data_IF_161904972140
#
_entry.id   IF_161904972140
#
_cell.length_a   1.000
_cell.length_b   1.000
_cell.length_c   1.000
_cell.angle_alpha   90.00
_cell.angle_beta   90.00
_cell.angle_gamma   90.00
#
_symmetry.space_group_name_H-M   'P 1'
#
loop_
_entity.id
_entity.type
_entity.pdbx_description
1 polymer ?
#
# COMPACT_ATOMS: atom_id res chain seq x y z
N UNK A 1 54.70 -48.99 30.64
CA UNK A 1 55.41 -48.06 31.54
C UNK A 1 54.15 -46.17 30.91
N UNK A 2 53.19 -46.41 30.78
CA UNK A 2 53.05 -45.55 32.22
C UNK A 2 53.94 -43.54 32.27
N UNK A 3 52.72 -43.05 32.08
CA UNK A 3 51.61 -42.39 32.34
C UNK A 3 51.21 -41.30 31.31
N UNK A 4 49.88 -41.02 30.90
CA UNK A 4 49.16 -40.19 31.74
C UNK A 4 49.48 -39.07 31.80
N UNK A 5 48.84 -38.20 31.95
CA UNK A 5 47.76 -37.81 31.21
C UNK A 5 47.43 -36.09 31.19
N UNK A 6 46.91 -34.63 30.52
CA UNK A 6 45.79 -34.89 29.12
C UNK A 6 45.69 -33.26 28.86
N UNK A 7 45.87 -33.14 27.89
CA UNK A 7 46.01 -31.62 27.31
C UNK A 7 45.45 -31.72 25.66
N UNK A 8 44.36 -31.99 24.93
CA UNK A 8 44.03 -32.17 23.79
C UNK A 8 44.57 -30.57 23.01
N UNK A 9 44.99 -30.80 22.10
CA UNK A 9 44.62 -29.09 20.93
C UNK A 9 45.34 -29.13 19.90
N UNK A 10 45.10 -30.32 18.69
CA UNK A 10 44.86 -29.84 17.59
C UNK A 10 45.93 -28.70 16.71
N UNK A 11 47.41 -28.98 16.02
CA UNK A 11 47.84 -28.98 14.67
C UNK A 11 47.43 -27.81 14.18
N UNK A 12 48.55 -27.40 12.99
CA UNK A 12 47.90 -26.72 11.80
C UNK A 12 48.24 -25.39 12.02
N UNK A 13 49.27 -24.77 12.21
CA UNK A 13 50.15 -23.75 11.77
C UNK A 13 50.99 -23.65 10.83
N UNK A 14 50.46 -24.02 9.28
CA UNK A 14 51.30 -23.79 8.20
C UNK A 14 50.41 -23.31 7.09
N UNK A 15 49.30 -22.51 6.93
CA UNK A 15 49.11 -21.56 5.71
C UNK A 15 48.41 -20.05 5.71
N UNK A 16 49.02 -19.72 6.29
CA UNK A 16 48.83 -17.75 6.85
C UNK A 16 49.80 -17.47 5.88
N UNK A 17 49.55 -17.60 4.88
CA UNK A 17 49.59 -16.87 3.56
C UNK A 17 48.83 -16.98 2.59
N UNK A 18 47.55 -16.41 1.99
CA UNK A 18 47.30 -16.29 0.47
C UNK A 18 45.72 -15.56 0.68
N UNK A 19 44.65 -16.10 2.15
CA UNK A 19 43.41 -15.77 1.85
C UNK A 19 43.12 -14.28 2.45
N UNK A 20 43.79 -13.70 3.02
CA UNK A 20 43.51 -12.30 3.69
C UNK A 20 42.89 -11.23 2.69
N UNK A 21 43.65 -11.38 1.07
CA UNK A 21 43.25 -10.40 0.64
C UNK A 21 42.15 -10.10 -0.18
N UNK A 22 41.28 -11.55 -0.63
CA UNK A 22 39.89 -12.10 -1.54
C UNK A 22 38.52 -11.62 -0.39
N UNK A 23 39.45 -11.33 0.71
CA UNK A 23 37.89 -11.14 1.51
C UNK A 23 37.76 -9.53 1.92
N UNK A 24 39.47 -8.68 1.78
CA UNK A 24 39.24 -7.82 2.04
C UNK A 24 38.62 -6.61 0.63
N UNK A 25 38.62 -7.40 -0.29
CA UNK A 25 38.24 -7.08 -1.31
C UNK A 25 36.62 -6.77 -1.86
N UNK A 26 35.83 -8.11 -1.27
CA UNK A 26 34.15 -8.24 -0.90
C UNK A 26 34.03 -7.25 -0.18
N UNK A 27 34.69 -7.32 0.98
CA UNK A 27 34.26 -6.33 1.81
C UNK A 27 34.31 -4.85 1.70
N UNK A 28 34.95 -4.30 0.91
CA UNK A 28 35.36 -3.38 0.02
C UNK A 28 34.47 -2.93 -1.24
N UNK A 29 33.77 -4.30 -1.92
CA UNK A 29 32.81 -4.08 -3.02
C UNK A 29 31.57 -3.83 -1.95
N UNK A 30 31.64 -4.07 -1.02
CA UNK A 30 29.75 -4.27 -0.34
C UNK A 30 29.75 -2.89 0.61
N UNK A 31 30.68 -2.57 0.95
CA UNK A 31 30.86 -1.05 1.72
C UNK A 31 30.48 -0.05 0.11
N UNK A 32 31.05 -0.64 -0.83
CA UNK A 32 31.13 0.81 -1.74
C UNK A 32 29.79 0.31 -2.23
N UNK A 33 29.23 -0.46 -2.22
CA UNK A 33 27.76 -0.89 -3.34
C UNK A 33 26.51 -0.34 -1.52
N UNK A 34 27.01 -0.26 -0.30
CA UNK A 34 26.30 0.24 0.84
C UNK A 34 26.69 1.93 0.53
N UNK A 35 27.49 2.34 -0.03
CA UNK A 35 27.99 3.74 0.06
C UNK A 35 27.54 3.93 -0.52
N UNK A 36 27.37 3.61 -2.10
CA UNK A 36 26.57 3.58 -3.58
C UNK A 36 24.92 3.71 -3.25
N UNK A 37 24.55 2.71 -2.37
CA UNK A 37 23.48 3.19 -1.80
C UNK A 37 22.38 4.24 -0.79
N UNK A 38 23.34 4.15 -0.10
CA UNK A 38 23.59 5.43 0.69
C UNK A 38 23.36 6.63 -0.04
N UNK A 39 24.49 6.82 -0.93
CA UNK A 39 24.63 8.10 -1.99
C UNK A 39 23.23 7.96 -2.92
N UNK A 40 23.09 7.05 -3.66
CA UNK A 40 21.49 6.88 -4.33
C UNK A 40 20.18 7.31 -3.08
N UNK A 41 19.84 6.66 -1.72
CA UNK A 41 19.33 6.61 -1.23
C UNK A 41 19.16 8.20 -0.18
N UNK A 42 20.22 8.90 -0.66
CA UNK A 42 20.50 10.20 -0.04
C UNK A 42 20.79 11.22 -1.37
N UNK A 43 19.73 10.45 -2.37
CA UNK A 43 19.92 11.68 -3.20
C UNK A 43 19.27 13.04 -2.85
N UNK A 44 18.44 12.76 -1.78
CA UNK A 44 17.50 14.21 -1.23
C UNK A 44 18.74 14.70 -0.31
N UNK A 45 20.06 14.11 0.31
CA UNK A 45 21.12 14.78 0.95
C UNK A 45 21.83 15.32 0.18
N UNK A 46 22.39 14.57 -0.91
CA UNK A 46 23.36 14.98 -2.05
C UNK A 46 22.47 16.13 -2.82
N UNK A 47 21.37 16.10 -2.92
CA UNK A 47 20.46 17.33 -3.60
C UNK A 47 20.44 18.15 -2.49
N UNK A 48 19.91 18.20 -1.33
CA UNK A 48 20.12 18.85 -0.43
C UNK A 48 21.05 19.96 0.18
N UNK A 49 22.33 19.21 0.00
CA UNK A 49 23.82 19.75 0.24
C UNK A 49 24.20 20.61 -1.31
N UNK A 50 23.84 19.94 -2.41
CA UNK A 50 23.96 20.87 -3.92
C UNK A 50 22.80 21.70 -3.71
N UNK A 51 21.80 21.96 -3.27
CA UNK A 51 21.27 23.02 -3.32
C UNK A 51 21.50 24.02 -2.47
N UNK A 52 22.11 23.59 -0.74
CA UNK A 52 22.63 24.04 -0.28
C UNK A 52 24.10 24.49 -0.65
N UNK A 53 25.01 24.30 -1.39
CA UNK A 53 26.26 24.41 -2.07
C UNK A 53 25.65 25.98 -3.29
N UNK A 54 25.02 25.35 -4.24
CA UNK A 54 24.40 26.30 -4.82
C UNK A 54 23.69 27.82 -4.56
N UNK A 55 23.44 27.22 -3.56
CA UNK A 55 22.78 28.45 -2.32
C UNK A 55 23.81 28.97 -1.93
N UNK A 56 24.07 28.69 -1.17
CA UNK A 56 25.72 29.06 -0.79
C UNK A 56 26.78 30.27 -1.61
N UNK A 57 26.63 29.21 -2.89
CA UNK A 57 27.58 29.99 -4.18
C UNK A 57 26.84 30.92 -4.53
N UNK A 58 25.21 30.60 -4.57
CA UNK A 58 24.54 32.16 -5.01
C UNK A 58 24.51 33.35 -3.52
N UNK A 59 24.95 32.96 -2.59
CA UNK A 59 24.66 33.80 -1.36
C UNK A 59 26.44 34.34 -1.57
N UNK A 60 27.58 33.83 -1.65
CA UNK A 60 28.62 34.08 -1.77
C UNK A 60 28.84 34.85 -3.34
N UNK A 61 28.14 35.06 -4.69
CA UNK A 61 28.01 35.42 -5.65
C UNK A 61 27.23 36.81 -5.10
N UNK A 62 25.94 36.89 -4.22
CA UNK A 62 25.06 37.95 -4.10
C UNK A 62 25.60 38.75 -2.96
N UNK A 63 26.47 38.31 -2.29
CA UNK A 63 27.62 39.29 -1.28
C UNK A 63 28.66 40.03 -2.10
N UNK A 64 28.73 39.51 -3.14
CA UNK A 64 30.17 40.36 -4.53
C UNK A 64 28.54 41.71 -4.85
N UNK A 65 27.65 42.07 -4.73
CA UNK A 65 26.78 42.53 -4.82
C UNK A 65 26.57 43.58 -3.94
N UNK A 66 27.02 43.65 -2.36
CA UNK A 66 26.82 44.40 -1.33
C UNK A 66 28.16 44.64 -0.66
N UNK A 67 28.91 44.78 -1.49
CA UNK A 67 30.24 45.53 -1.16
C UNK A 67 29.65 47.02 -0.90
N UNK A 68 30.17 47.80 0.06
CA UNK A 68 29.89 48.65 0.86
C UNK A 68 30.22 50.11 -0.76
N UNK A 69 28.86 50.47 -0.90
CA UNK A 69 28.48 52.07 -1.72
C UNK A 69 26.94 52.02 -1.50
N UNK A 70 27.27 53.44 -0.56
CA UNK A 70 26.10 53.99 0.10
C UNK A 70 24.99 53.36 0.45
N UNK A 71 24.75 53.09 1.49
CA UNK A 71 23.70 52.48 2.16
C UNK A 71 22.11 53.05 1.66
N UNK A 72 21.90 54.23 1.77
CA UNK A 72 20.49 55.02 1.45
C UNK A 72 20.12 55.06 -0.09
N UNK A 73 20.60 54.21 -1.32
CA UNK A 73 20.09 54.00 -2.44
C UNK A 73 19.98 52.31 -2.95
N UNK A 74 21.04 51.61 -1.71
CA UNK A 74 20.75 49.90 -2.22
C UNK A 74 19.49 49.49 -1.80
N UNK A 75 18.77 49.73 -0.48
CA UNK A 75 17.35 49.36 0.24
C UNK A 75 16.28 49.50 -0.80
N UNK A 76 16.34 50.82 -1.44
CA UNK A 76 14.58 50.54 -2.23
C UNK A 76 14.78 50.19 -3.60
N UNK A 77 16.12 49.83 -4.07
CA UNK A 77 16.82 49.12 -5.35
C UNK A 77 16.60 47.25 -5.19
N UNK A 78 16.81 47.07 -4.25
CA UNK A 78 16.30 45.59 -3.45
C UNK A 78 15.03 45.18 -3.54
N UNK A 79 14.16 46.09 -3.01
CA UNK A 79 12.92 46.31 -2.69
C UNK A 79 12.33 46.32 -4.42
N UNK A 80 12.77 46.83 -5.50
CA UNK A 80 12.40 47.70 -6.81
C UNK A 80 12.57 46.29 -7.84
N UNK A 81 13.88 45.47 -7.42
CA UNK A 81 14.10 44.44 -7.77
C UNK A 81 13.00 42.77 -7.65
N UNK A 82 13.33 42.91 -6.45
CA UNK A 82 12.14 41.97 -5.57
C UNK A 82 10.81 41.96 -5.92
N UNK A 83 10.10 43.32 -6.26
CA UNK A 83 8.70 43.86 -6.61
C UNK A 83 9.03 42.93 -8.45
N UNK A 84 9.52 42.85 -9.25
CA UNK A 84 9.77 42.56 -10.02
C UNK A 84 9.95 41.44 -10.24
N UNK A 85 10.78 40.30 -9.71
CA UNK A 85 10.53 39.08 -9.28
C UNK A 85 9.60 38.45 -9.05
N UNK A 86 8.54 38.95 -8.27
CA UNK A 86 6.83 38.77 -8.00
C UNK A 86 6.82 38.46 -9.21
N UNK A 87 6.26 39.91 -9.95
CA UNK A 87 6.03 40.12 -10.96
C UNK A 87 5.75 38.92 -12.35
N UNK A 88 7.01 38.34 -12.18
CA UNK A 88 7.79 36.85 -13.27
C UNK A 88 7.39 35.85 -12.43
N UNK A 89 6.62 35.91 -11.39
CA UNK A 89 5.95 34.68 -10.51
C UNK A 89 7.12 33.75 -9.94
N UNK A 90 8.51 34.50 -9.66
CA UNK A 90 9.98 33.65 -9.15
C UNK A 90 10.04 34.63 -7.58
N UNK A 91 9.04 34.01 -6.91
CA UNK A 91 8.79 33.99 -5.51
C UNK A 91 9.62 33.70 -4.11
N UNK A 92 10.91 32.64 -4.80
CA UNK A 92 11.98 32.21 -4.38
C UNK A 92 12.90 32.70 -4.31
N UNK A 93 13.42 33.58 -5.46
CA UNK A 93 14.15 34.64 -5.48
C UNK A 93 14.18 35.98 -4.82
N UNK A 94 12.69 36.60 -4.83
CA UNK A 94 12.34 37.76 -4.13
C UNK A 94 12.36 37.42 -2.82
N UNK A 95 12.00 35.86 -1.99
CA UNK A 95 12.56 35.92 -0.57
C UNK A 95 13.53 35.79 0.01
N UNK A 96 14.57 35.23 -0.93
CA UNK A 96 15.69 35.41 -0.53
C UNK A 96 16.63 36.71 -0.86
N UNK A 97 16.37 37.57 -1.78
CA UNK A 97 16.82 39.21 -2.13
C UNK A 97 16.62 39.68 -0.49
N UNK A 98 15.26 39.80 0.01
CA UNK A 98 14.31 40.86 0.98
C UNK A 98 14.96 40.42 2.20
N UNK A 99 15.28 38.67 2.31
CA UNK A 99 15.59 37.88 3.84
C UNK A 99 17.49 38.35 4.05
N UNK A 100 18.33 37.88 3.26
CA UNK A 100 19.42 38.49 2.82
C UNK A 100 19.20 39.66 3.18
N UNK A 101 18.86 40.86 3.19
CA UNK A 101 18.99 42.29 3.32
C UNK A 101 18.63 42.74 4.53
N UNK A 102 17.49 41.64 4.99
CA UNK A 102 16.98 42.05 6.76
C UNK A 102 17.93 41.47 7.27
N UNK A 103 18.85 40.18 7.25
CA UNK A 103 20.02 39.75 8.00
C UNK A 103 20.79 40.47 7.75
N UNK A 104 21.21 41.67 6.88
CA UNK A 104 22.37 42.26 6.58
C UNK A 104 22.10 44.00 7.13
N UNK A 105 20.78 44.32 7.61
CA UNK A 105 19.97 45.34 8.01
C UNK A 105 18.69 45.26 9.15
N UNK A 106 18.68 44.39 9.73
CA UNK A 106 17.97 43.96 10.57
C UNK A 106 16.78 44.66 11.40
N UNK A 107 17.48 46.22 11.40
CA UNK A 107 16.64 47.26 12.12
C UNK A 107 15.90 48.21 10.54
N UNK A 108 15.88 47.84 9.79
CA UNK A 108 15.03 48.49 8.70
C UNK A 108 13.93 48.16 8.34
N UNK A 109 12.93 49.66 8.81
CA UNK A 109 11.38 49.14 8.64
C UNK A 109 11.33 48.86 6.86
N UNK A 110 11.85 49.38 6.20
CA UNK A 110 10.83 49.23 5.16
C UNK A 110 11.12 47.85 4.20
N UNK A 111 12.54 47.22 4.55
CA UNK A 111 12.59 46.34 4.19
C UNK A 111 11.82 45.27 5.04
N UNK A 112 11.73 45.53 6.62
CA UNK A 112 10.11 44.59 6.93
C UNK A 112 9.24 44.36 6.79
N UNK A 113 8.85 45.59 6.25
CA UNK A 113 6.82 45.97 5.44
C UNK A 113 7.24 45.29 3.76
N UNK A 114 8.41 45.44 3.50
CA UNK A 114 7.95 45.22 2.12
C UNK A 114 8.36 43.59 2.24
N UNK A 115 8.97 42.31 2.91
CA UNK A 115 9.00 41.19 3.39
C UNK A 115 7.46 40.61 3.90
N UNK A 116 6.67 41.56 4.81
CA UNK A 116 5.07 41.16 4.78
C UNK A 116 4.76 41.06 4.48
N UNK A 117 4.61 42.05 2.71
CA UNK A 117 3.76 41.89 2.12
C UNK A 117 4.52 41.01 0.98
N UNK A 118 5.55 40.27 0.64
CA UNK A 118 5.61 39.79 0.07
C UNK A 118 5.17 38.01 0.42
N UNK A 119 5.52 37.44 1.60
CA UNK A 119 5.09 36.88 2.00
C UNK A 119 3.43 36.47 2.28
N UNK A 120 2.48 37.92 2.78
CA UNK A 120 1.43 37.90 2.28
C UNK A 120 0.49 37.71 0.48
N UNK A 121 1.27 38.03 -0.10
CA UNK A 121 0.86 38.01 -1.65
C UNK A 121 1.46 36.27 -1.96
N UNK A 122 2.09 35.59 -1.60
CA UNK A 122 2.62 34.25 -1.29
C UNK A 122 1.21 33.70 -0.36
N UNK A 123 0.92 33.59 0.58
CA UNK A 123 -0.23 33.78 1.19
C UNK A 123 -1.48 33.50 0.62
N UNK A 124 -1.60 34.88 -0.20
CA UNK A 124 -2.62 34.90 -0.96
C UNK A 124 -2.76 33.63 -2.40
N UNK A 125 -1.62 33.50 -3.07
CA UNK A 125 -1.69 32.60 -3.80
C UNK A 125 -1.78 31.11 -4.28
N UNK A 126 -2.46 30.55 -3.29
CA UNK A 126 -2.68 29.08 -3.26
C UNK A 126 -3.23 28.59 -4.30
N UNK A 127 -3.91 29.10 -5.04
CA UNK A 127 -3.91 28.22 -6.32
C UNK A 127 -3.29 28.07 -7.40
N UNK A 128 -1.95 28.18 -7.32
CA UNK A 128 -1.02 27.76 -8.57
C UNK A 128 -0.33 26.27 -7.65
N UNK A 129 -0.25 25.48 -8.21
CA UNK A 129 0.14 24.76 -7.43
C UNK A 129 1.60 24.47 -7.35
N UNK A 130 2.39 25.14 -8.43
CA UNK A 130 3.80 25.26 -8.15
C UNK A 130 4.26 26.68 -6.82
N UNK A 131 3.37 27.27 -6.53
CA UNK A 131 3.27 28.25 -5.82
C UNK A 131 3.62 27.37 -4.10
N UNK A 132 2.36 26.43 -4.32
CA UNK A 132 2.20 25.60 -2.90
C UNK A 132 3.48 24.82 -2.53
N UNK A 133 4.29 24.33 -3.63
CA UNK A 133 5.56 23.70 -2.98
C UNK A 133 6.60 24.51 -3.06
N UNK A 134 7.05 26.23 -3.79
CA UNK A 134 7.70 26.85 -3.56
C UNK A 134 7.51 27.37 -1.96
N UNK A 135 6.66 27.49 -1.80
CA UNK A 135 6.02 28.39 -0.69
C UNK A 135 6.14 27.84 1.11
N UNK A 136 5.95 26.18 0.80
CA UNK A 136 6.57 25.62 2.01
C UNK A 136 8.00 25.98 1.94
N UNK A 137 8.90 25.73 1.37
CA UNK A 137 10.46 25.90 0.96
C UNK A 137 10.74 26.92 1.52
N UNK A 138 9.93 28.23 1.01
CA UNK A 138 10.48 29.73 0.92
C UNK A 138 10.42 30.02 2.44
N UNK A 139 9.07 29.54 3.24
CA UNK A 139 9.22 29.64 4.89
C UNK A 139 9.92 28.42 5.81
N UNK A 140 10.03 27.34 5.26
CA UNK A 140 11.32 26.66 6.18
C UNK A 140 13.24 26.56 6.07
N UNK A 141 13.21 27.18 4.36
CA UNK A 141 14.17 28.12 3.95
C UNK A 141 14.54 28.79 4.95
N UNK A 142 13.30 30.08 5.10
CA UNK A 142 13.67 31.39 5.58
C UNK A 142 14.15 31.03 7.42
N UNK A 143 13.39 30.02 8.01
CA UNK A 143 13.31 29.88 9.15
C UNK A 143 14.53 29.46 9.46
N UNK A 144 15.30 28.43 8.78
CA UNK A 144 16.92 27.59 8.77
C UNK A 144 17.72 28.86 8.33
N UNK A 145 17.57 30.15 7.45
CA UNK A 145 18.51 31.13 7.32
C UNK A 145 18.26 32.21 8.62
N UNK A 146 17.14 32.20 9.05
CA UNK A 146 17.05 32.64 10.44
C UNK A 146 18.10 32.57 11.66
N UNK A 147 17.33 31.21 11.95
CA UNK A 147 18.25 30.79 13.28
C UNK A 147 19.47 30.53 12.60
N UNK A 148 20.71 30.71 11.54
CA UNK A 148 21.98 30.14 11.32
C UNK A 148 22.53 31.81 11.24
N UNK A 149 21.92 33.06 10.62
CA UNK A 149 22.09 34.13 10.99
C UNK A 149 21.79 34.46 12.62
N UNK A 150 20.94 33.74 13.51
CA UNK A 150 21.24 34.12 14.82
C UNK A 150 22.13 33.81 15.73
N UNK A 151 23.23 32.52 15.06
CA UNK A 151 24.38 32.18 15.58
C UNK A 151 25.20 33.16 15.47
N UNK A 152 25.43 33.64 13.63
CA UNK A 152 26.81 34.55 13.70
C UNK A 152 26.43 36.26 13.73
N UNK A 153 25.58 36.63 13.69
CA UNK A 153 25.05 38.08 14.51
C UNK A 153 25.38 38.20 16.05
N UNK A 154 25.55 40.09 16.03
CA UNK A 154 25.40 40.23 17.27
C UNK A 154 24.18 40.44 17.87
N UNK A 155 24.69 40.19 19.72
CA UNK A 155 22.94 39.29 20.23
C UNK A 155 21.66 40.93 20.40
N UNK A 156 22.45 42.52 20.00
CA UNK A 156 22.26 43.84 20.12
C UNK A 156 21.15 43.31 18.85
N UNK A 157 21.22 42.81 17.80
CA UNK A 157 20.01 42.44 16.68
C UNK A 157 19.41 41.21 17.11
N UNK A 158 19.14 40.34 18.09
CA UNK A 158 18.18 39.12 18.15
C UNK A 158 16.89 39.68 18.03
N UNK A 159 16.55 40.87 18.69
CA UNK A 159 14.85 41.30 18.89
C UNK A 159 14.43 41.58 17.52
N UNK A 160 15.49 42.13 16.52
CA UNK A 160 15.06 41.96 14.84
C UNK A 160 14.72 40.71 14.17
N UNK A 161 15.93 40.34 14.58
CA UNK A 161 15.64 39.16 13.79
C UNK A 161 15.16 37.78 14.03
N UNK A 162 14.87 37.94 15.39
CA UNK A 162 13.30 37.31 16.10
C UNK A 162 12.23 37.46 15.61
N UNK A 163 12.11 39.09 15.79
CA UNK A 163 10.62 39.61 14.71
C UNK A 163 10.85 39.03 14.04
N UNK A 164 11.40 39.03 12.10
CA UNK A 164 11.74 38.45 11.46
C UNK A 164 10.60 36.70 11.56
N UNK A 165 11.55 35.97 12.44
CA UNK A 165 11.52 34.37 12.63
C UNK A 165 10.06 34.38 13.21
N UNK A 166 9.11 35.11 14.30
CA UNK A 166 7.78 35.05 14.31
C UNK A 166 7.16 35.51 12.94
N UNK A 167 7.21 36.79 12.48
CA UNK A 167 6.28 36.95 10.90
C UNK A 167 6.36 35.94 9.92
N UNK A 168 7.57 34.98 9.49
CA UNK A 168 7.71 33.59 9.17
C UNK A 168 6.35 32.56 9.91
N UNK A 169 6.68 32.38 10.98
CA UNK A 169 5.94 31.37 11.88
C UNK A 169 4.23 32.16 11.36
N UNK A 170 3.79 33.17 11.94
CA UNK A 170 2.52 33.42 11.64
C UNK A 170 2.57 33.21 9.83
N UNK A 171 3.28 33.44 9.14
CA UNK A 171 2.78 33.19 8.00
C UNK A 171 2.98 31.94 7.28
N UNK A 172 3.45 30.90 7.84
CA UNK A 172 3.31 29.86 7.49
C UNK A 172 1.88 29.39 8.03
N UNK A 173 1.62 29.57 9.46
CA UNK A 173 0.65 29.30 10.09
C UNK A 173 -1.43 29.90 9.21
N UNK A 174 -0.77 30.79 8.80
CA UNK A 174 -2.51 31.38 8.03
C UNK A 174 -2.17 30.25 6.34
N UNK A 175 -1.26 30.07 5.88
CA UNK A 175 -0.80 29.56 4.54
C UNK A 175 -1.51 28.19 4.82
N UNK A 176 -1.07 27.68 5.94
CA UNK A 176 -1.82 25.64 6.32
C UNK A 176 -2.87 25.84 6.34
N UNK A 177 -3.19 27.03 6.74
CA UNK A 177 -5.37 26.91 7.24
C UNK A 177 -6.13 27.25 5.79
N UNK A 178 -5.05 27.99 5.16
CA UNK A 178 -5.78 28.55 3.35
C UNK A 178 -6.13 27.24 2.86
N UNK A 179 -4.54 26.97 2.68
CA UNK A 179 -4.52 25.49 2.30
C UNK A 179 -5.48 24.26 2.99
N UNK A 180 -5.69 24.11 3.98
CA UNK A 180 -7.17 23.67 4.23
C UNK A 180 -8.02 23.45 3.58
N UNK A 181 -8.74 24.88 3.74
CA UNK A 181 -9.75 25.67 2.88
C UNK A 181 -9.68 24.94 2.05
N UNK A 182 -8.89 25.10 0.89
CA UNK A 182 -8.94 25.48 -0.25
C UNK A 182 -8.76 23.54 -0.85
N UNK A 183 -8.28 22.61 0.28
CA UNK A 183 -8.65 21.17 -0.06
C UNK A 183 -10.07 20.70 0.90
N UNK A 184 -10.45 21.71 1.22
CA UNK A 184 -11.96 20.85 1.45
C UNK A 184 -12.92 21.83 0.15
N UNK A 185 -12.24 22.96 -0.34
CA UNK A 185 -13.40 23.81 -1.90
C UNK A 185 -13.21 22.47 -2.67
N UNK A 186 -11.91 21.98 -3.12
CA UNK A 186 -11.53 20.98 -4.05
C UNK A 186 -12.19 19.38 -3.95
N UNK A 187 -12.36 19.55 -2.00
CA UNK A 187 -13.18 17.95 -2.00
C UNK A 187 -14.67 18.19 -2.64
N UNK A 188 -15.39 19.40 -2.18
CA UNK A 188 -16.49 20.04 -2.72
C UNK A 188 -17.24 19.90 -4.26
N UNK A 189 -15.97 20.43 -5.34
CA UNK A 189 -15.79 20.40 -6.13
C UNK A 189 -15.86 18.76 -6.84
N UNK A 190 -15.16 17.92 -6.17
CA UNK A 190 -15.16 16.54 -6.71
C UNK A 190 -13.94 16.55 -7.04
N UNK A 191 -12.63 17.46 -6.97
CA UNK A 191 -11.49 16.89 -7.34
C UNK A 191 -10.74 16.17 -6.37
N UNK A 192 -10.65 14.95 -6.46
CA UNK A 192 -10.45 13.63 -5.45
C UNK A 192 -8.41 13.76 -5.69
N UNK A 193 -8.38 13.78 -6.62
CA UNK A 193 -7.36 13.17 -6.99
C UNK A 193 -6.19 14.67 -6.89
N UNK A 194 -6.74 15.64 -7.07
CA UNK A 194 -5.79 17.00 -6.13
C UNK A 194 -5.88 17.12 -4.55
N UNK A 195 -6.70 16.81 -4.22
CA UNK A 195 -7.12 16.57 -3.07
C UNK A 195 -5.84 15.55 -2.54
N UNK A 196 -5.88 14.31 -2.90
CA UNK A 196 -5.06 13.78 -2.47
C UNK A 196 -3.83 13.84 -2.69
N UNK A 197 -2.96 14.41 -3.91
CA UNK A 197 -1.63 14.56 -4.13
C UNK A 197 -1.23 16.14 -2.87
N UNK A 198 -2.30 16.89 -2.42
CA UNK A 198 -2.06 17.90 -1.57
C UNK A 198 -2.00 16.71 -0.28
N UNK A 199 -2.73 16.38 0.11
CA UNK A 199 -2.80 15.70 1.50
C UNK A 199 -2.11 14.88 1.52
N UNK A 200 -1.60 14.26 0.92
CA UNK A 200 -0.16 13.71 0.42
C UNK A 200 1.34 13.81 0.94
N UNK A 201 1.25 14.82 -0.21
CA UNK A 201 2.49 15.86 0.18
C UNK A 201 2.96 16.47 1.07
N UNK A 202 1.75 17.20 1.26
CA UNK A 202 2.16 17.87 2.90
C UNK A 202 1.22 17.16 3.85
N UNK A 203 1.53 15.68 4.16
CA UNK A 203 1.13 14.96 6.08
C UNK A 203 1.86 15.27 6.54
N UNK A 204 3.29 15.52 6.39
CA UNK A 204 4.52 15.70 7.44
C UNK A 204 4.39 16.76 8.23
N UNK A 205 3.73 18.05 6.98
CA UNK A 205 3.78 19.46 7.33
C UNK A 205 2.07 19.39 8.58
N UNK A 206 1.65 19.57 7.88
CA UNK A 206 0.25 19.15 8.71
C UNK A 206 0.48 18.03 10.01
N UNK A 207 1.61 16.96 10.24
CA UNK A 207 1.96 16.54 11.45
C UNK A 207 2.60 17.31 12.31
N UNK A 208 2.55 18.41 12.12
CA UNK A 208 3.30 19.56 13.65
C UNK A 208 2.09 20.03 13.85
N UNK A 209 0.79 20.07 13.59
CA UNK A 209 -0.15 20.53 14.18
C UNK A 209 -1.58 19.93 14.22
N UNK A 210 -1.97 19.40 15.86
CA UNK A 210 -3.01 18.55 16.02
C UNK A 210 -4.30 19.29 15.60
N UNK A 211 -4.61 20.47 15.12
CA UNK A 211 -5.47 21.45 14.93
C UNK A 211 -5.91 21.22 13.32
N UNK A 212 -5.01 20.96 12.52
CA UNK A 212 -4.59 20.53 11.11
C UNK A 212 -4.89 19.42 10.85
N UNK A 213 -4.15 18.04 11.73
CA UNK A 213 -4.31 17.04 11.56
C UNK A 213 -6.25 16.79 11.51
N UNK A 214 -6.35 16.91 12.92
CA UNK A 214 -8.24 16.89 13.01
C UNK A 214 -9.03 17.80 11.69
N UNK A 215 -8.58 18.28 11.30
CA UNK A 215 -9.72 18.85 10.14
C UNK A 215 -9.51 18.15 8.75
N UNK A 216 -8.19 17.72 8.65
CA UNK A 216 -8.02 16.81 7.31
C UNK A 216 -8.71 15.42 7.65
N UNK A 217 -8.09 14.38 8.57
CA UNK A 217 -8.97 13.55 9.04
C UNK A 217 -10.42 13.39 9.13
N UNK A 218 -11.22 14.81 9.98
CA UNK A 218 -12.44 14.79 9.51
C UNK A 218 -12.89 15.04 7.97
N UNK A 219 -12.05 15.51 7.12
CA UNK A 219 -12.69 15.66 5.51
C UNK A 219 -12.55 14.10 5.52
N UNK A 220 -11.13 13.30 5.21
CA UNK A 220 -11.30 12.02 4.56
C UNK A 220 -12.18 11.32 5.59
N UNK A 221 -12.85 11.39 6.80
CA UNK A 221 -13.76 10.08 7.34
C UNK A 221 -15.14 10.71 6.94
N UNK A 222 -15.59 12.24 6.55
CA UNK A 222 -16.62 12.30 6.39
C UNK A 222 -17.05 12.06 4.04
N UNK A 223 -15.78 11.95 3.57
CA UNK A 223 -15.56 11.19 2.56
C UNK A 223 -15.79 9.70 2.27
N UNK A 224 -15.46 8.92 3.75
CA UNK A 224 -15.70 7.72 3.83
C UNK A 224 -16.77 7.54 4.23
N UNK A 225 -17.80 8.32 4.66
CA UNK A 225 -19.27 7.90 5.13
C UNK A 225 -20.04 8.41 4.13
N UNK A 226 -19.78 9.52 3.16
CA UNK A 226 -20.23 9.63 1.65
C UNK A 226 -20.48 8.45 0.79
N UNK A 227 -18.96 7.86 0.77
CA UNK A 227 -18.92 7.06 -0.07
C UNK A 227 -19.64 5.38 0.32
N UNK A 228 -19.75 4.93 1.90
CA UNK A 228 -20.40 4.10 2.63
C UNK A 228 -21.86 4.34 2.36
N UNK A 229 -22.46 5.30 2.00
CA UNK A 229 -24.22 5.72 1.75
C UNK A 229 -24.11 5.61 0.29
N UNK A 230 -23.12 5.42 -0.46
CA UNK A 230 -23.34 5.16 -2.49
C UNK A 230 -24.04 3.49 -2.60
N UNK A 231 -24.60 3.40 -3.48
CA UNK A 231 -25.02 2.35 -4.06
C UNK A 231 -23.87 1.79 -4.47
N UNK A 232 -23.06 1.90 -5.30
CA UNK A 232 -21.83 1.65 -5.40
C UNK A 232 -20.58 2.13 -5.02
N UNK A 233 -19.84 2.03 -4.34
CA UNK A 233 -18.88 2.56 -3.40
C UNK A 233 -17.55 1.91 -4.29
N UNK A 234 -16.58 2.91 -4.39
CA UNK A 234 -15.58 2.98 -5.01
C UNK A 234 -14.78 2.32 -3.86
N UNK A 235 -14.08 0.91 -3.78
CA UNK A 235 -13.16 0.48 -2.71
C UNK A 235 -12.16 0.97 -2.99
N UNK A 236 -11.44 1.41 -4.53
CA UNK A 236 -10.22 1.54 -4.51
C UNK A 236 -9.67 2.93 -4.04
N UNK A 237 -11.31 4.26 -3.91
CA UNK A 237 -10.92 5.09 -3.37
C UNK A 237 -11.33 5.16 -1.87
N UNK A 238 -11.99 4.39 -1.64
CA UNK A 238 -12.08 3.89 -0.40
C UNK A 238 -10.78 3.69 0.58
N UNK A 239 -9.82 2.74 -0.12
CA UNK A 239 -8.31 2.50 0.20
C UNK A 239 -7.51 3.45 0.25
N UNK A 240 -7.29 4.13 -0.65
CA UNK A 240 -6.89 4.87 -0.83
C UNK A 240 -6.95 6.45 0.18
N UNK A 241 -8.03 6.57 0.34
CA UNK A 241 -8.37 7.24 1.36
C UNK A 241 -7.90 7.07 3.02
N UNK A 242 -7.97 5.88 3.16
CA UNK A 242 -7.79 5.19 4.02
C UNK A 242 -6.29 5.50 4.63
N UNK A 243 -5.59 4.96 3.57
CA UNK A 243 -4.10 4.85 3.28
C UNK A 243 -3.16 6.12 3.82
N UNK A 244 -4.25 7.35 3.38
CA UNK A 244 -3.90 9.00 3.79
C UNK A 244 -3.73 8.88 4.94
N UNK A 245 -4.94 8.65 5.90
CA UNK A 245 -5.68 8.69 7.08
C UNK A 245 -4.42 8.02 8.12
N UNK A 246 -3.93 6.84 7.73
CA UNK A 246 -3.01 5.98 8.71
C UNK A 246 -1.68 6.83 8.17
N UNK A 247 -1.10 7.28 6.91
CA UNK A 247 -0.37 8.40 7.63
C UNK A 247 0.00 9.58 8.13
N UNK A 248 -1.02 10.21 8.38
CA UNK A 248 -1.11 11.12 10.00
C UNK A 248 -0.55 10.46 10.85
N UNK A 249 -1.54 8.86 11.13
CA UNK A 249 -1.41 8.34 12.27
C UNK A 249 0.15 7.93 12.61
N UNK A 250 0.99 7.68 11.38
CA UNK A 250 2.03 7.23 11.53
C UNK A 250 2.94 8.59 11.90
N UNK A 251 2.67 9.30 10.85
CA UNK A 251 3.23 10.85 11.25
C UNK A 251 3.23 11.46 12.66
N UNK A 252 2.10 11.50 13.35
CA UNK A 252 1.92 11.69 15.05
C UNK A 252 2.80 10.73 15.40
N UNK A 253 2.92 9.53 15.46
CA UNK A 253 2.90 8.75 16.44
C UNK A 253 5.08 8.48 16.74
N UNK A 254 5.41 9.22 16.05
CA UNK A 254 6.66 9.76 15.40
C UNK A 254 6.79 10.85 16.64
N UNK A 255 5.90 11.96 17.29
CA UNK A 255 5.73 12.94 17.67
C UNK A 255 4.89 12.85 19.05
N UNK A 256 5.11 13.64 20.40
CA UNK A 256 5.25 13.25 21.54
C UNK A 256 3.63 13.56 21.62
N UNK A 257 2.67 14.17 20.49
CA UNK A 257 0.95 14.65 21.07
C UNK A 257 0.55 13.35 20.71
N UNK A 258 -0.66 13.56 22.19
CA UNK A 258 -1.78 13.05 21.97
C UNK A 258 -2.36 12.34 20.62
N UNK A 259 -2.52 11.14 20.24
CA UNK A 259 -3.13 10.99 18.93
C UNK A 259 -4.38 9.92 19.23
N UNK A 260 -4.86 9.73 20.72
CA UNK A 260 -6.34 9.02 20.77
C UNK A 260 -7.34 9.56 19.95
N UNK A 261 -7.52 10.82 19.97
CA UNK A 261 -8.48 11.43 18.65
C UNK A 261 -8.39 10.56 17.29
N UNK A 262 -6.83 10.80 16.80
CA UNK A 262 -7.27 10.43 15.56
C UNK A 262 -7.28 8.60 15.39
N UNK A 263 -6.95 7.68 16.61
CA UNK A 263 -7.15 5.84 16.57
C UNK A 263 -8.55 5.95 16.60
N UNK A 264 -9.23 6.80 17.28
CA UNK A 264 -10.88 6.69 16.64
C UNK A 264 -11.67 6.69 15.78
N UNK A 265 -10.78 8.12 15.02
CA UNK A 265 -11.23 8.16 13.50
C UNK A 265 -10.90 6.51 12.76
N UNK A 266 -9.53 6.64 12.99
CA UNK A 266 -8.92 5.34 11.92
C UNK A 266 -10.41 3.98 11.88
N UNK A 267 -10.48 3.85 13.93
CA UNK A 267 -11.36 2.97 13.61
C UNK A 267 -12.53 2.92 13.28
N UNK A 268 -13.22 4.46 13.20
CA UNK A 268 -14.60 4.23 12.73
C UNK A 268 -14.20 4.15 11.02
N UNK A 269 -12.78 4.92 10.17
CA UNK A 269 -12.84 4.52 8.78
C UNK A 269 -12.51 2.86 8.62
N UNK A 270 -12.03 2.09 9.55
CA UNK A 270 -11.95 0.78 9.49
C UNK A 270 -13.22 -0.36 9.18
N UNK A 271 -14.11 0.90 10.06
CA UNK A 271 -15.34 -0.05 10.08
C UNK A 271 -15.80 0.37 8.85
N UNK A 272 -15.89 1.71 8.42
CA UNK A 272 -16.58 1.94 6.94
C UNK A 272 -16.34 1.22 6.09
N UNK A 273 -15.06 0.94 5.59
CA UNK A 273 -14.44 0.19 4.46
C UNK A 273 -14.60 -1.36 4.63
N UNK A 274 -14.71 -1.84 6.12
CA UNK A 274 -15.37 -3.50 6.48
C UNK A 274 -17.04 -3.72 5.49
N UNK A 275 -17.31 -2.65 6.18
CA UNK A 275 -18.89 -2.59 5.14
C UNK A 275 -19.15 -2.10 4.09
N UNK A 276 -18.42 -1.41 3.36
CA UNK A 276 -18.61 -1.31 2.22
C UNK A 276 -18.30 -2.99 1.45
N UNK A 277 -17.13 -3.49 1.91
CA UNK A 277 -16.62 -4.10 1.47
C UNK A 277 -17.65 -5.73 1.45
N UNK A 278 -18.50 -5.58 2.98
CA UNK A 278 -19.00 -6.96 3.09
C UNK A 278 -20.54 -6.37 2.03
N UNK A 279 -20.99 -4.93 1.44
CA UNK A 279 -21.87 -4.48 0.37
C UNK A 279 -21.70 -5.08 -0.63
N UNK A 280 -20.44 -5.32 -1.22
CA UNK A 280 -19.67 -5.49 -2.42
C UNK A 280 -19.76 -7.06 -2.50
N UNK A 281 -19.36 -8.00 -1.53
CA UNK A 281 -19.35 -9.59 -1.03
C UNK A 281 -20.71 -9.50 -1.36
N UNK A 282 -21.69 -9.02 -0.61
CA UNK A 282 -22.98 -9.47 -0.90
C UNK A 282 -23.97 -9.30 -2.07
N UNK A 283 -23.18 -8.32 -3.25
CA UNK A 283 -23.86 -8.04 -4.32
C UNK A 283 -23.26 -9.05 -5.10
N UNK A 284 -22.23 -9.49 -5.16
CA UNK A 284 -21.54 -11.01 -5.42
C UNK A 284 -22.07 -12.16 -5.32
N UNK A 285 -22.29 -12.33 -4.19
CA UNK A 285 -23.27 -13.27 -3.89
C UNK A 285 -24.75 -13.39 -4.18
N UNK A 286 -25.25 -12.29 -4.10
CA UNK A 286 -26.65 -12.33 -4.86
C UNK A 286 -26.29 -12.42 -6.62
N UNK A 287 -25.45 -12.15 -7.43
CA UNK A 287 -25.13 -12.18 -8.26
C UNK A 287 -24.86 -13.63 -9.17
N UNK A 288 -24.17 -14.27 -8.02
CA UNK A 288 -24.02 -15.57 -8.19
C UNK A 288 -25.29 -16.65 -8.01
N UNK A 289 -26.25 -15.83 -7.02
CA UNK A 289 -27.74 -16.84 -6.96
C UNK A 289 -28.68 -16.03 -7.72
N UNK A 290 -28.18 -15.09 -8.50
CA UNK A 290 -29.25 -15.15 -10.17
C UNK A 290 -29.21 -15.15 -11.19
N UNK A 291 -27.40 -15.87 -11.16
CA UNK A 291 -27.33 -16.73 -12.54
C UNK A 291 -27.91 -18.44 -12.15
N UNK A 292 -28.35 -18.51 -11.57
CA UNK A 292 -29.05 -20.13 -11.32
C UNK A 292 -30.41 -19.89 -11.37
N UNK A 293 -31.39 -18.69 -11.23
CA UNK A 293 -32.55 -18.02 -11.54
C UNK A 293 -32.90 -17.94 -13.38
N UNK A 294 -31.64 -17.72 -13.83
CA UNK A 294 -31.93 -17.20 -15.25
C UNK A 294 -31.98 -18.56 -16.05
N UNK A 295 -30.95 -19.09 -15.63
CA UNK A 295 -30.88 -20.42 -16.49
C UNK A 295 -31.56 -21.51 -16.34
N UNK A 296 -32.82 -21.95 -15.32
CA UNK A 296 -33.78 -22.63 -15.19
C UNK A 296 -34.90 -22.83 -16.20
N UNK A 297 -34.53 -21.09 -17.14
CA UNK A 297 -35.63 -21.24 -18.25
C UNK A 297 -35.01 -21.18 -19.48
N UNK A 298 -33.54 -21.80 -19.85
CA UNK A 298 -33.19 -22.37 -21.07
C UNK A 298 -32.17 -23.48 -21.63
N UNK A 299 -32.97 -24.12 -22.56
CA UNK A 299 -32.52 -25.28 -22.85
C UNK A 299 -31.25 -25.11 -23.49
N UNK A 300 -30.75 -25.70 -22.66
CA UNK A 300 -28.80 -25.52 -23.16
C UNK A 300 -28.25 -26.60 -23.77
N UNK A 301 -27.17 -26.20 -24.79
CA UNK A 301 -25.97 -27.41 -25.16
C UNK A 301 -25.17 -28.14 -24.20
N UNK A 302 -25.42 -28.93 -24.37
CA UNK A 302 -24.65 -30.25 -23.20
C UNK A 302 -23.43 -30.25 -23.19
N UNK A 303 -22.77 -29.79 -24.40
CA UNK A 303 -21.18 -29.50 -24.58
C UNK A 303 -20.80 -28.31 -23.65
N UNK A 304 -21.32 -27.00 -23.32
CA UNK A 304 -21.06 -26.38 -22.55
C UNK A 304 -20.74 -26.54 -21.19
N UNK A 305 -21.86 -27.21 -21.18
CA UNK A 305 -22.61 -27.21 -19.54
C UNK A 305 -21.63 -27.77 -18.28
N UNK A 306 -20.69 -29.03 -18.34
CA UNK A 306 -19.47 -29.00 -17.63
C UNK A 306 -18.87 -28.10 -17.22
N UNK A 307 -18.14 -27.25 -18.23
CA UNK A 307 -17.19 -25.85 -18.17
C UNK A 307 -18.11 -24.66 -17.13
N UNK A 308 -19.75 -24.08 -17.26
CA UNK A 308 -20.16 -23.48 -16.67
C UNK A 308 -20.43 -24.11 -15.54
N UNK A 309 -20.31 -24.91 -15.10
CA UNK A 309 -20.73 -26.17 -13.43
C UNK A 309 -19.45 -25.33 -12.90
N UNK A 310 -18.27 -25.64 -13.36
CA UNK A 310 -16.88 -25.67 -12.76
C UNK A 310 -16.61 -23.96 -12.17
N UNK A 311 -16.65 -23.16 -13.50
CA UNK A 311 -16.92 -22.05 -13.27
C UNK A 311 -17.74 -21.07 -12.23
N UNK A 312 -19.15 -22.09 -12.03
CA UNK A 312 -20.12 -21.46 -10.80
C UNK A 312 -19.13 -22.04 -9.79
N UNK A 313 -19.24 -23.25 -9.67
CA UNK A 313 -18.52 -23.49 -8.45
C UNK A 313 -17.31 -23.10 -7.82
N UNK A 314 -16.18 -22.57 -9.10
CA UNK A 314 -14.89 -22.25 -8.69
C UNK A 314 -15.44 -20.45 -8.09
N UNK A 315 -16.33 -19.61 -8.95
CA UNK A 315 -16.87 -18.46 -8.18
C UNK A 315 -17.58 -18.76 -6.72
N UNK A 316 -18.70 -20.15 -6.32
CA UNK A 316 -19.12 -20.12 -5.25
C UNK A 316 -17.78 -20.46 -4.08
N UNK A 317 -16.83 -21.02 -4.14
CA UNK A 317 -15.71 -21.99 -3.46
C UNK A 317 -15.17 -20.41 -3.20
N UNK A 318 -15.06 -19.57 -4.00
CA UNK A 318 -13.54 -18.16 -3.95
C UNK A 318 -14.74 -17.35 -2.68
N UNK A 319 -16.11 -17.41 -3.13
CA UNK A 319 -16.68 -16.30 -2.12
C UNK A 319 -17.18 -16.88 -0.69
N UNK A 320 -17.34 -18.19 -0.58
CA UNK A 320 -17.26 -19.29 0.52
C UNK A 320 -16.07 -19.28 1.68
N UNK A 321 -15.03 -18.58 0.88
CA UNK A 321 -13.20 -19.20 1.48
C UNK A 321 -13.04 -17.56 1.91
N UNK A 322 -13.83 -16.68 1.48
CA UNK A 322 -13.30 -15.69 1.76
C UNK A 322 -13.77 -15.07 3.65
N UNK A 323 -13.26 -14.76 3.97
CA UNK A 323 -13.05 -14.30 5.78
C UNK A 323 -14.26 -13.34 6.28
N UNK A 324 -14.76 -12.08 5.34
CA UNK A 324 -15.81 -11.78 5.51
C UNK A 324 -16.92 -12.18 5.32
N UNK A 325 -17.45 -13.29 4.79
CA UNK A 325 -18.73 -14.03 4.84
C UNK A 325 -18.98 -14.67 5.89
N UNK A 326 -20.05 -13.96 6.40
CA UNK A 326 -20.51 -14.40 7.34
C UNK A 326 -21.41 -15.90 7.39
N UNK A 327 -21.41 -16.75 8.64
CA UNK A 327 -21.95 -18.22 8.19
C UNK A 327 -23.46 -18.18 7.89
N UNK A 328 -24.04 -17.60 7.82
CA UNK A 328 -25.64 -17.57 6.77
C UNK A 328 -25.29 -17.17 5.71
N UNK A 329 -24.52 -16.53 5.15
CA UNK A 329 -24.47 -16.25 4.05
C UNK A 329 -23.46 -17.08 3.32
N UNK A 330 -22.59 -17.84 4.16
CA UNK A 330 -21.81 -18.95 3.56
C UNK A 330 -23.02 -19.99 3.54
N UNK A 331 -23.50 -20.43 4.20
CA UNK A 331 -24.65 -21.49 4.09
C UNK A 331 -25.77 -21.18 3.01
N UNK A 332 -25.81 -20.17 2.87
CA UNK A 332 -26.85 -19.68 1.90
C UNK A 332 -26.22 -20.12 0.00
N UNK A 333 -25.07 -19.75 0.29
CA UNK A 333 -24.17 -20.44 -0.96
C UNK A 333 -24.02 -21.64 -1.11
N UNK A 334 -23.98 -22.69 0.07
CA UNK A 334 -24.14 -23.84 -0.06
C UNK A 334 -25.18 -24.34 -0.43
N UNK A 335 -26.26 -23.51 -0.17
CA UNK A 335 -27.51 -24.42 -0.39
C UNK A 335 -27.91 -23.91 -1.97
N UNK A 336 -27.17 -23.02 -2.46
CA UNK A 336 -27.11 -22.72 -3.89
C UNK A 336 -26.79 -23.36 -4.89
N UNK A 337 -25.49 -24.14 -4.24
CA UNK A 337 -24.44 -24.54 -4.78
C UNK A 337 -25.26 -26.59 -4.93
N UNK A 338 -25.85 -26.58 -4.24
CA UNK A 338 -26.71 -27.69 -3.67
C UNK A 338 -27.89 -27.94 -4.82
N UNK A 339 -28.84 -26.57 -4.63
CA UNK A 339 -30.04 -26.59 -5.74
C UNK A 339 -29.26 -26.87 -6.98
N UNK A 340 -28.21 -25.79 -7.78
CA UNK A 340 -27.54 -26.04 -8.69
C UNK A 340 -27.12 -28.20 -9.35
N UNK A 341 -26.22 -28.22 -8.47
CA UNK A 341 -25.88 -29.56 -8.48
C UNK A 341 -27.49 -30.48 -8.71
N UNK A 342 -27.98 -30.18 -8.06
CA UNK A 342 -29.39 -30.96 -8.03
C UNK A 342 -30.26 -30.77 -9.48
N UNK A 343 -30.46 -29.58 -9.94
CA UNK A 343 -31.08 -29.03 -11.20
C UNK A 343 -30.19 -29.64 -12.16
N UNK A 344 -28.91 -30.09 -12.32
CA UNK A 344 -28.37 -30.54 -13.10
C UNK A 344 -27.64 -32.07 -13.33
N UNK A 345 -28.23 -32.17 -12.39
CA UNK A 345 -28.60 -34.00 -11.96
C UNK A 345 -29.89 -34.22 -12.44
N UNK A 346 -30.66 -33.50 -12.57
CA UNK A 346 -32.05 -33.60 -12.71
C UNK A 346 -32.28 -33.37 -14.65
N UNK A 347 -31.49 -32.67 -14.97
CA UNK A 347 -31.41 -32.26 -16.39
C UNK A 347 -30.63 -33.39 -17.11
N UNK A 348 -29.11 -33.58 -16.71
CA UNK A 348 -28.69 -35.07 -16.86
C UNK A 348 -29.64 -36.67 -16.93
N UNK A 349 -30.78 -36.34 -15.69
CA UNK A 349 -31.56 -37.54 -15.56
C UNK A 349 -32.54 -37.39 -16.66
N UNK A 350 -33.07 -36.34 -17.22
CA UNK A 350 -34.24 -36.04 -18.02
C UNK A 350 -33.30 -36.13 -19.74
N UNK A 351 -32.50 -36.35 -19.50
CA UNK A 351 -31.73 -37.01 -20.97
C UNK A 351 -31.17 -38.09 -21.26
N UNK A 352 -31.25 -39.01 -20.84
CA UNK A 352 -31.74 -40.75 -20.78
C UNK A 352 -30.56 -41.07 -21.87
N UNK A 353 -29.51 -41.45 -20.40
CA UNK A 353 -28.18 -42.14 -21.34
C UNK A 353 -28.23 -43.40 -20.39
N UNK A 354 -28.92 -44.28 -20.61
CA UNK A 354 -28.83 -45.84 -19.50
C UNK A 354 -27.38 -46.06 -19.72
N UNK A 355 -26.60 -45.36 -20.27
CA UNK A 355 -25.20 -45.41 -20.06
C UNK A 355 -24.07 -44.94 -18.63
N UNK A 356 -24.98 -43.51 -18.29
CA UNK A 356 -24.62 -42.82 -17.20
C UNK A 356 -25.11 -43.44 -15.74
N UNK A 357 -25.99 -43.93 -16.10
CA UNK A 357 -26.52 -45.55 -14.13
C UNK A 357 -25.55 -46.38 -14.70
N UNK A 358 -25.59 -47.30 -15.62
CA UNK A 358 -24.77 -48.17 -16.06
C UNK A 358 -23.05 -47.76 -15.65
N UNK A 359 -22.36 -46.68 -15.81
CA UNK A 359 -21.68 -46.28 -15.76
C UNK A 359 -21.06 -45.97 -13.75
N UNK A 360 -22.09 -45.74 -13.67
CA UNK A 360 -22.13 -44.84 -11.85
C UNK A 360 -21.94 -46.79 -10.83
N UNK A 361 -23.09 -47.55 -12.11
CA UNK A 361 -23.39 -48.87 -11.46
C UNK A 361 -22.13 -49.71 -11.10
N UNK A 362 -21.54 -49.59 -12.49
CA UNK A 362 -19.94 -50.14 -12.62
C UNK A 362 -18.33 -49.14 -11.28
N UNK A 363 -19.31 -48.27 -11.57
CA UNK A 363 -18.08 -47.45 -10.31
C UNK A 363 -18.35 -47.91 -8.87
N UNK A 364 -19.98 -47.81 -8.84
CA UNK A 364 -19.79 -48.79 -7.46
C UNK A 364 -19.24 -49.75 -7.24
N UNK A 365 -19.43 -50.68 -8.40
CA UNK A 365 -19.18 -52.11 -7.93
C UNK A 365 -17.36 -52.34 -7.86
N UNK A 366 -16.92 -50.95 -8.65
CA UNK A 366 -15.03 -51.34 -8.43
C UNK A 366 -15.14 -50.58 -6.40
N UNK A 367 -15.48 -49.51 -6.52
CA UNK A 367 -15.31 -48.89 -5.09
C UNK A 367 -15.71 -49.92 -3.82
N UNK A 368 -16.95 -51.07 -3.99
CA UNK A 368 -17.19 -51.83 -3.23
C UNK A 368 -16.13 -53.07 -3.08
N UNK A 369 -15.17 -53.24 -3.49
CA UNK A 369 -14.02 -54.30 -4.14
C UNK A 369 -12.94 -53.46 -2.92
N UNK A 370 -12.55 -52.40 -2.42
CA UNK A 370 -11.44 -52.09 -1.15
C UNK A 370 -12.10 -52.71 0.33
N UNK A 371 -11.31 -53.42 0.66
CA UNK A 371 -11.28 -54.02 1.75
C UNK A 371 -10.11 -53.40 3.11
N UNK A 372 -10.28 -53.38 4.27
CA UNK A 372 -9.57 -52.30 5.17
C UNK A 372 -8.32 -53.39 5.33
N UNK A 373 -8.05 -54.65 5.03
CA UNK A 373 -7.30 -55.47 5.01
C UNK A 373 -6.45 -56.09 4.09
N UNK A 374 -6.76 -55.34 2.91
CA UNK A 374 -5.53 -56.04 1.62
C UNK A 374 -3.97 -55.49 2.29
N UNK A 375 -3.54 -55.75 1.46
CA UNK A 375 -2.06 -55.65 1.46
C UNK A 375 -1.38 -54.42 0.76
N UNK A 376 -0.62 -53.70 0.70
CA UNK A 376 0.02 -52.68 0.15
C UNK A 376 -0.01 -52.68 -0.90
N UNK A 377 0.63 -53.96 -1.74
CA UNK A 377 0.97 -54.40 -3.08
C UNK A 377 -0.79 -54.14 -3.77
N UNK A 378 -1.38 -54.93 -3.23
CA UNK A 378 -3.04 -55.19 -3.66
C UNK A 378 -3.88 -53.77 -4.17
N UNK A 379 -3.52 -52.81 -2.74
CA UNK A 379 -4.06 -51.29 -2.57
C UNK A 379 -3.18 -50.65 -4.16
N UNK A 380 -1.74 -50.49 -4.48
CA UNK A 380 -0.92 -50.01 -5.09
C UNK A 380 -1.97 -50.46 -6.36
N UNK A 381 -1.94 -51.44 -7.16
CA UNK A 381 -2.95 -52.60 -8.29
C UNK A 381 -4.29 -52.06 -8.30
N UNK A 382 -4.60 -51.72 -7.19
CA UNK A 382 -6.13 -51.13 -7.39
C UNK A 382 -6.32 -49.54 -7.77
N UNK A 383 -5.40 -49.21 -7.72
CA UNK A 383 -4.77 -48.02 -8.24
C UNK A 383 -5.63 -47.99 -9.52
N UNK A 384 -5.20 -48.89 -10.33
CA UNK A 384 -5.49 -49.10 -12.16
C UNK A 384 -7.22 -49.15 -11.78
N UNK A 385 -7.91 -49.66 -11.52
CA UNK A 385 -9.22 -49.89 -11.03
C UNK A 385 -9.99 -48.25 -10.95
N UNK A 386 -9.20 -47.68 -9.93
CA UNK A 386 -9.60 -46.34 -9.42
C UNK A 386 -9.35 -45.43 -10.50
N UNK A 387 -7.78 -45.60 -10.98
CA UNK A 387 -7.27 -44.72 -12.09
C UNK A 387 -8.28 -44.70 -13.77
N UNK A 388 -8.95 -46.26 -14.14
CA UNK A 388 -10.03 -45.99 -14.83
C UNK A 388 -11.37 -44.69 -14.84
N UNK A 389 -11.77 -44.33 -13.71
CA UNK A 389 -12.94 -43.69 -13.26
C UNK A 389 -12.37 -42.79 -13.67
N UNK A 390 -13.35 -41.45 -14.79
CA UNK A 390 -13.70 -40.55 -14.83
C UNK A 390 -14.59 -39.74 -13.54
N UNK A 391 -13.89 -39.12 -13.23
CA UNK A 391 -14.92 -38.24 -12.06
C UNK A 391 -15.71 -37.70 -12.17
N UNK A 392 -15.93 -37.03 -13.62
CA UNK A 392 -16.85 -35.79 -14.43
C UNK A 392 -18.21 -36.17 -14.24
N UNK A 393 -18.56 -37.77 -14.62
CA UNK A 393 -19.79 -38.52 -15.02
C UNK A 393 -20.30 -38.85 -13.53
N UNK A 394 -20.01 -38.97 -12.54
CA UNK A 394 -19.98 -39.59 -11.09
C UNK A 394 -21.54 -38.59 -10.58
N UNK A 395 -22.36 -39.51 -9.88
CA UNK A 395 -23.34 -38.86 -9.41
C UNK A 395 -22.53 -38.64 -8.06
N UNK A 396 -23.16 -37.81 -7.27
CA UNK A 396 -23.08 -36.78 -5.96
C UNK A 396 -22.49 -37.76 -4.94
N UNK A 397 -23.23 -38.96 -4.43
CA UNK A 397 -23.40 -40.14 -3.97
C UNK A 397 -22.30 -41.01 -3.93
N UNK A 398 -21.98 -41.41 -5.30
CA UNK A 398 -21.05 -42.27 -6.15
C UNK A 398 -19.41 -41.65 -5.27
N UNK A 399 -19.38 -40.34 -6.18
CA UNK A 399 -18.11 -39.28 -5.77
C UNK A 399 -18.06 -39.09 -4.31
N UNK A 400 -19.10 -39.23 -3.52
CA UNK A 400 -18.47 -38.83 -1.90
C UNK A 400 -18.16 -40.50 -1.47
N UNK A 401 -18.63 -41.08 -1.85
CA UNK A 401 -17.90 -42.61 -1.94
C UNK A 401 -16.39 -43.24 -2.54
N UNK A 402 -16.33 -42.36 -3.69
CA UNK A 402 -15.29 -42.25 -4.24
C UNK A 402 -13.56 -41.69 -3.88
N UNK A 403 -14.19 -40.73 -2.66
CA UNK A 403 -13.30 -40.09 -2.49
C UNK A 403 -13.08 -40.30 -0.84
N UNK A 404 -13.95 -41.12 -0.06
CA UNK A 404 -13.75 -41.50 0.99
C UNK A 404 -12.98 -42.87 1.01
N UNK A 405 -13.28 -43.46 -0.06
CA UNK A 405 -12.45 -45.03 -0.48
C UNK A 405 -11.31 -44.15 -0.26
N UNK A 406 -10.41 -42.97 -1.12
CA UNK A 406 -9.59 -42.43 -1.68
C UNK A 406 -8.63 -42.17 -0.29
N UNK A 407 -9.67 -41.27 0.74
CA UNK A 407 -9.28 -40.92 1.88
C UNK A 407 -8.58 -42.15 2.78
N UNK A 408 -9.18 -43.42 2.10
CA UNK A 408 -8.88 -44.68 3.58
C UNK A 408 -7.61 -45.21 3.02
N UNK A 409 -7.65 -44.82 1.65
CA UNK A 409 -6.45 -45.81 1.07
C UNK A 409 -5.32 -44.87 1.28
N UNK A 410 -5.14 -43.31 1.00
CA UNK A 410 -4.08 -42.53 1.93
C UNK A 410 -4.04 -43.00 2.91
N UNK A 411 -4.58 -42.96 4.45
CA UNK A 411 -4.82 -42.89 5.27
C UNK A 411 -3.75 -44.35 6.07
N UNK A 412 -3.85 -45.59 4.64
CA UNK A 412 -3.16 -47.18 5.23
C UNK A 412 -1.55 -46.91 4.31
N UNK A 413 -1.59 -45.94 3.14
CA UNK A 413 -0.35 -45.39 2.69
C UNK A 413 0.47 -44.60 2.88
N UNK A 414 0.85 -44.97 4.00
CA UNK A 414 1.77 -44.29 5.40
C UNK A 414 2.99 -43.83 4.71
N UNK A 415 3.80 -44.55 3.83
CA UNK A 415 4.39 -44.62 2.97
C UNK A 415 4.44 -43.54 1.76
N UNK A 416 5.47 -42.27 1.88
CA UNK A 416 5.33 -41.79 0.62
C UNK A 416 5.72 -42.50 -0.58
N UNK A 417 6.75 -42.66 -0.74
CA UNK A 417 6.92 -43.90 -1.68
C UNK A 417 5.54 -45.00 -2.42
N UNK A 418 5.32 -45.51 -1.42
CA UNK A 418 4.04 -45.99 -1.65
C UNK A 418 2.26 -44.93 -2.25
N UNK A 419 2.15 -44.38 -1.98
CA UNK A 419 1.26 -43.12 -1.99
C UNK A 419 1.89 -42.92 -3.59
N UNK A 420 3.00 -42.21 -3.83
CA UNK A 420 3.51 -41.62 -4.96
C UNK A 420 3.59 -43.17 -6.17
N UNK A 421 3.79 -43.92 -6.21
CA UNK A 421 3.28 -45.34 -6.83
C UNK A 421 1.73 -45.56 -7.08
N UNK A 422 1.30 -45.62 -6.29
CA UNK A 422 -0.45 -45.65 -6.53
C UNK A 422 -1.10 -44.38 -7.33
N UNK A 423 -0.62 -43.34 -6.98
CA UNK A 423 -1.16 -42.15 -7.45
C UNK A 423 -0.79 -42.13 -8.86
N UNK A 424 0.75 -42.33 -9.27
CA UNK A 424 0.77 -43.22 -10.63
C UNK A 424 0.07 -44.08 -11.07
N UNK A 425 0.03 -45.25 -10.47
CA UNK A 425 -0.96 -46.10 -11.30
C UNK A 425 -2.25 -45.29 -11.72
N UNK A 426 -2.78 -44.46 -10.84
CA UNK A 426 -3.77 -44.20 -10.90
C UNK A 426 -3.95 -43.26 -12.10
N UNK A 427 -3.10 -42.24 -12.34
CA UNK A 427 -3.13 -41.14 -13.07
C UNK A 427 -2.95 -41.32 -14.76
N UNK A 428 -2.35 -42.33 -15.25
CA UNK A 428 -1.75 -43.44 -16.72
C UNK A 428 -2.74 -44.09 -16.96
N UNK A 429 -3.79 -44.37 -16.20
CA UNK A 429 -5.03 -44.55 -16.99
C UNK A 429 -5.88 -43.90 -17.80
N UNK A 430 -6.31 -44.91 -18.97
CA UNK A 430 -7.26 -44.51 -20.03
C UNK A 430 -8.60 -44.39 -19.65
N UNK A 431 -9.13 -43.48 -19.27
CA UNK A 431 -10.35 -42.85 -18.25
C UNK A 431 -11.52 -43.21 -19.21
N UNK A 432 -12.37 -44.22 -18.69
CA UNK A 432 -13.34 -44.89 -19.46
C UNK A 432 -14.74 -43.73 -19.10
N UNK A 433 -15.45 -43.30 -20.01
CA UNK A 433 -16.31 -42.94 -20.61
C UNK A 433 -17.71 -43.31 -19.97
N UNK A 434 -19.11 -42.91 -20.42
CA UNK A 434 -20.15 -43.45 -20.09
C UNK A 434 -20.31 -43.79 -21.14
#
# INVERSE_FOLDING_TARGET
MEEQEEGKGIQDQEKDIVTSSFNQKNLFIMRFLVIILIIVCSASFVSSILTLLLLVQNINNNQLFLKTSNRSSLIPHVIEQAEARISESDYETAHLMILNALISFPAEPDLFKEYERILSTIVSDIDDPQTVFWMFWILNTGETFIMSALLETDPSHFPNISRVLELIKDKRSEYLEALVERIWELEKEGDVDKVNLLVKNYAGIFSHSSELIDNLMNLLLKRLERLSMSENPSLGLAYNTFEIALSFEENLAASIIDNTFIKEKINRMNELISNMEKKELEKEVDSLCNMLSIEESRSEDEELLPAKIQSFIAKAQQLVNNPLIDDRTRERIYREIYKFQKTFQGLLARNDSNNLKEYNQWVLDILKKYEQNWEVSRIIEYGRELGKIDTRYLFTEVNLYYNHVLSKIIEKLEKEDDIKRFVYTMFYQVKRSP
#
